data_IF_792525653963
#
_entry.id   IF_792525653963
#
_cell.length_a   1.000
_cell.length_b   1.000
_cell.length_c   1.000
_cell.angle_alpha   90.00
_cell.angle_beta   90.00
_cell.angle_gamma   90.00
#
_symmetry.space_group_name_H-M   'P 1'
#
loop_
_entity.id
_entity.type
_entity.pdbx_description
1 polymer ?
#
# COMPACT_ATOMS: atom_id res chain seq x y z
N UNK A 1 -21.20 -0.91 3.05
CA UNK A 1 -20.23 -0.74 4.42
C UNK A 1 -20.31 0.61 4.54
N UNK A 2 -20.88 1.10 5.56
CA UNK A 2 -20.63 2.68 6.74
C UNK A 2 -19.46 2.96 6.90
N UNK A 3 -18.29 2.51 5.91
CA UNK A 3 -16.84 2.59 6.57
C UNK A 3 -16.33 4.11 7.09
N UNK A 4 -17.71 4.94 7.17
CA UNK A 4 -17.11 6.33 7.14
C UNK A 4 -15.87 7.35 6.56
N UNK A 5 -15.66 6.33 5.22
CA UNK A 5 -14.77 7.09 4.63
C UNK A 5 -15.22 7.96 3.45
N UNK A 6 -15.07 9.29 3.60
CA UNK A 6 -15.95 10.40 2.93
C UNK A 6 -15.03 10.43 1.07
N UNK A 7 -13.54 10.26 0.98
CA UNK A 7 -13.07 10.22 -0.02
C UNK A 7 -12.14 8.88 0.37
N UNK A 8 -11.72 8.42 -0.70
CA UNK A 8 -11.12 7.36 -1.10
C UNK A 8 -11.12 6.33 -2.14
N UNK A 9 -10.09 5.25 -1.23
CA UNK A 9 -10.58 3.92 -1.70
C UNK A 9 -10.58 2.69 -1.18
N UNK A 10 -11.11 1.75 -1.12
CA UNK A 10 -10.84 -0.20 -0.71
C UNK A 10 -10.58 -0.81 -1.92
N UNK A 11 -9.10 -1.53 -2.16
CA UNK A 11 -8.97 -2.60 -3.08
C UNK A 11 -8.54 -3.65 -2.09
N UNK A 12 -9.35 -4.63 -2.31
CA UNK A 12 -9.21 -6.51 -2.11
C UNK A 12 -8.53 -7.06 -3.43
N UNK A 13 -7.65 -7.82 -3.03
CA UNK A 13 -6.94 -8.64 -3.74
C UNK A 13 -7.23 -10.04 -3.58
N UNK A 14 -7.14 -10.83 -3.86
CA UNK A 14 -6.97 -12.62 -4.07
C UNK A 14 -5.12 -12.57 -4.22
N UNK A 15 -4.47 -12.68 -2.74
CA UNK A 15 -2.91 -12.62 -2.48
C UNK A 15 -1.80 -13.28 -2.97
N UNK A 16 -2.73 -14.91 -3.84
CA UNK A 16 -2.14 -15.81 -4.96
C UNK A 16 -1.68 -15.33 -6.48
N UNK A 17 -3.08 -14.92 -6.91
CA UNK A 17 -2.99 -14.85 -8.38
C UNK A 17 -3.40 -13.43 -9.01
N UNK A 18 -3.77 -12.67 -7.68
CA UNK A 18 -3.78 -10.84 -8.11
C UNK A 18 -5.08 -10.97 -9.00
N UNK A 19 -6.37 -11.49 -8.36
CA UNK A 19 -7.93 -11.43 -8.96
C UNK A 19 -8.72 -10.23 -7.83
N UNK A 20 -8.76 -9.05 -8.53
CA UNK A 20 -9.98 -7.97 -8.05
C UNK A 20 -10.96 -8.60 -7.32
N UNK A 21 -10.96 -8.57 -6.09
CA UNK A 21 -11.95 -9.65 -5.25
C UNK A 21 -12.91 -8.09 -5.04
N UNK A 22 -12.89 -7.07 -4.73
CA UNK A 22 -13.04 -5.62 -4.13
C UNK A 22 -12.32 -4.42 -5.22
N UNK A 23 -12.88 -3.40 -5.57
CA UNK A 23 -12.74 -2.26 -5.89
C UNK A 23 -13.25 -0.78 -5.77
N UNK A 24 -13.39 -0.74 -4.49
CA UNK A 24 -13.87 0.28 -4.15
C UNK A 24 -13.69 1.80 -4.21
N UNK A 25 -14.45 2.77 -5.00
CA UNK A 25 -14.01 4.39 -4.94
C UNK A 25 -15.18 5.49 -4.38
N UNK A 26 -14.73 6.15 -3.09
CA UNK A 26 -16.13 7.24 -2.98
C UNK A 26 -15.33 8.45 -3.05
N UNK A 27 -16.11 9.64 -3.06
CA UNK A 27 -17.70 9.02 -3.01
C UNK A 27 -17.93 8.36 -4.16
N UNK A 28 -19.18 7.37 -4.35
CA UNK A 28 -19.96 7.05 -5.37
C UNK A 28 -20.98 7.76 -6.05
N UNK A 29 -21.46 7.46 -7.13
CA UNK A 29 -22.55 7.37 -8.17
C UNK A 29 -23.45 7.02 -8.55
N UNK A 30 -24.75 6.94 -8.66
CA UNK A 30 -25.77 5.84 -9.68
C UNK A 30 -26.05 6.70 -10.64
N UNK A 31 -26.39 5.64 -11.78
CA UNK A 31 -27.06 6.52 -12.94
C UNK A 31 -28.08 7.99 -12.51
N UNK A 32 -29.24 7.88 -11.83
CA UNK A 32 -29.74 8.65 -11.24
C UNK A 32 -29.18 10.03 -10.42
N UNK A 33 -28.06 9.87 -10.04
CA UNK A 33 -27.20 10.94 -9.78
C UNK A 33 -26.08 11.39 -10.27
N UNK A 34 -25.69 10.74 -11.78
CA UNK A 34 -24.95 11.08 -12.45
C UNK A 34 -25.08 12.97 -12.39
N UNK A 35 -26.10 13.19 -12.82
CA UNK A 35 -25.84 14.83 -12.97
C UNK A 35 -25.41 15.57 -11.86
N UNK A 36 -25.64 15.10 -10.94
CA UNK A 36 -24.84 16.31 -9.64
C UNK A 36 -23.20 15.58 -9.40
N UNK A 37 -23.51 14.23 -9.42
CA UNK A 37 -21.63 13.73 -9.75
C UNK A 37 -20.82 14.95 -10.63
N UNK A 38 -21.22 15.19 -11.85
CA UNK A 38 -20.31 15.56 -12.77
C UNK A 38 -20.05 17.12 -11.91
N UNK A 39 -21.08 17.50 -11.36
CA UNK A 39 -20.80 19.38 -10.66
C UNK A 39 -20.03 19.09 -9.49
N UNK A 40 -20.52 17.65 -8.91
CA UNK A 40 -19.67 17.23 -7.56
C UNK A 40 -17.98 18.30 -7.17
N UNK A 41 -17.55 18.59 -6.25
CA UNK A 41 -16.52 19.04 -6.18
C UNK A 41 -15.12 17.75 -5.81
N UNK A 42 -16.26 17.08 -4.75
CA UNK A 42 -15.55 15.87 -4.63
C UNK A 42 -15.44 14.61 -5.75
N UNK A 43 -15.17 14.86 -6.73
CA UNK A 43 -15.14 14.31 -8.14
C UNK A 43 -15.43 12.18 -7.79
N UNK A 44 -16.92 12.47 -7.79
CA UNK A 44 -17.55 11.21 -7.21
C UNK A 44 -16.80 10.02 -8.51
N UNK A 45 -16.79 11.17 -10.23
CA UNK A 45 -16.51 9.89 -11.10
C UNK A 45 -14.68 9.61 -11.58
N UNK A 46 -14.25 10.00 -10.69
CA UNK A 46 -12.97 9.58 -10.70
C UNK A 46 -12.83 8.03 -9.65
N UNK A 47 -12.00 6.80 -10.16
CA UNK A 47 -11.98 5.85 -9.59
C UNK A 47 -10.84 5.92 -8.44
N UNK A 48 -10.78 5.94 -8.01
CA UNK A 48 -9.63 6.56 -7.15
C UNK A 48 -8.57 5.47 -6.65
N UNK A 49 -9.25 3.58 -7.09
CA UNK A 49 -7.94 2.77 -6.69
C UNK A 49 -7.32 2.82 -7.96
N UNK A 50 -7.48 3.82 -8.56
CA UNK A 50 -6.82 3.32 -10.36
C UNK A 50 -5.59 4.29 -10.41
N UNK A 51 -5.98 6.10 -9.40
CA UNK A 51 -4.98 7.23 -9.74
C UNK A 51 -4.15 7.12 -9.01
N UNK A 52 -2.85 7.80 -9.45
CA UNK A 52 -1.61 7.92 -8.41
C UNK A 52 -1.73 8.76 -7.62
N UNK A 53 -1.21 8.44 -6.19
CA UNK A 53 -1.13 9.37 -4.99
C UNK A 53 0.30 9.56 -4.26
N UNK A 54 0.81 10.35 -3.30
CA UNK A 54 1.48 10.14 -2.73
C UNK A 54 1.70 8.53 -1.71
N UNK A 55 2.26 8.42 -1.91
CA UNK A 55 2.36 6.59 -1.19
C UNK A 55 3.04 6.63 0.56
N UNK A 56 3.89 7.77 0.72
CA UNK A 56 4.49 7.99 2.30
C UNK A 56 4.73 6.60 2.66
N UNK A 57 4.67 6.63 4.12
CA UNK A 57 5.95 5.24 4.42
C UNK A 57 5.36 3.90 4.37
N UNK A 58 4.48 3.56 3.30
CA UNK A 58 4.26 2.24 2.92
C UNK A 58 5.29 1.73 1.82
N UNK A 59 6.01 2.82 1.06
CA UNK A 59 7.40 2.68 0.36
C UNK A 59 8.69 2.10 1.23
N UNK A 60 8.37 1.89 2.37
CA UNK A 60 9.64 1.61 3.39
C UNK A 60 9.82 0.23 3.30
N UNK A 61 8.77 -0.32 2.34
CA UNK A 61 9.09 -1.75 2.48
C UNK A 61 10.29 -2.03 0.95
N UNK A 62 10.23 -0.96 0.57
CA UNK A 62 11.04 -1.09 -0.77
C UNK A 62 12.41 -1.38 -0.15
N UNK A 63 13.31 -0.25 0.54
CA UNK A 63 14.49 -0.19 0.76
C UNK A 63 14.40 -1.23 1.69
N UNK A 64 14.01 -1.41 2.65
CA UNK A 64 13.64 -3.18 3.26
C UNK A 64 14.13 -4.01 2.52
N UNK A 65 13.27 -4.29 1.59
CA UNK A 65 13.43 -5.35 0.72
C UNK A 65 14.93 -5.46 0.19
N UNK A 66 15.25 -3.76 -0.70
CA UNK A 66 17.08 -3.91 -0.21
C UNK A 66 17.75 -4.24 0.52
N UNK A 67 17.49 -3.97 1.94
CA UNK A 67 18.30 -4.34 2.64
C UNK A 67 18.40 -5.23 3.39
N UNK A 68 17.08 -6.48 2.66
CA UNK A 68 17.35 -8.07 3.12
C UNK A 68 18.41 -8.34 1.91
N UNK A 69 18.32 -8.16 1.09
CA UNK A 69 18.74 -8.56 -0.64
C UNK A 69 19.89 -8.43 -0.15
N UNK A 70 20.54 -7.52 0.40
CA UNK A 70 21.93 -7.14 0.48
C UNK A 70 22.65 -7.70 1.52
N UNK A 71 21.84 -8.46 2.51
CA UNK A 71 22.57 -8.90 4.04
C UNK A 71 22.68 -7.76 5.23
N UNK A 72 21.99 -6.42 4.49
CA UNK A 72 21.82 -5.61 5.42
C UNK A 72 20.96 -5.58 6.41
N UNK A 73 20.63 -6.68 6.74
CA UNK A 73 19.27 -6.61 8.31
C UNK A 73 19.80 -6.01 9.45
N UNK A 74 21.62 -6.43 9.53
CA UNK A 74 22.06 -5.86 10.85
C UNK A 74 22.50 -4.56 11.03
N UNK A 75 21.92 -3.39 9.88
CA UNK A 75 22.30 -2.13 10.17
C UNK A 75 21.14 -1.70 11.21
N UNK A 76 22.01 -0.54 12.03
CA UNK A 76 21.75 -0.05 13.21
C UNK A 76 21.94 1.68 12.80
N UNK A 77 20.63 1.94 13.51
CA UNK A 77 20.91 3.63 13.65
C UNK A 77 19.93 3.95 15.22
N UNK A 78 20.85 5.20 15.32
CA UNK A 78 20.05 5.97 16.60
C UNK A 78 19.41 7.10 16.24
N UNK A 79 18.23 6.96 16.40
CA UNK A 79 17.40 8.22 15.95
C UNK A 79 17.15 8.95 16.82
N UNK A 80 17.44 10.43 16.82
CA UNK A 80 17.27 11.28 17.62
C UNK A 80 16.44 12.75 17.54
N UNK A 81 15.47 12.00 16.42
CA UNK A 81 14.55 12.94 16.09
C UNK A 81 14.53 13.58 14.50
N UNK A 82 15.80 13.57 14.02
CA UNK A 82 16.20 13.79 12.66
C UNK A 82 17.67 13.61 12.39
N UNK A 83 17.61 13.77 10.77
CA UNK A 83 18.91 13.09 10.25
C UNK A 83 19.34 14.67 9.27
N UNK A 84 20.76 14.93 9.64
CA UNK A 84 20.66 15.89 7.89
C UNK A 84 21.85 15.15 6.79
N UNK A 85 21.55 15.35 5.37
CA UNK A 85 21.84 14.64 4.70
C UNK A 85 22.31 16.09 3.66
N UNK A 86 23.98 16.54 3.88
CA UNK A 86 24.03 17.82 3.46
C UNK A 86 23.60 18.69 4.46
N UNK A 87 22.96 19.80 3.86
CA UNK A 87 22.22 20.92 4.00
C UNK A 87 20.75 20.47 4.31
N UNK A 88 20.48 20.03 3.68
CA UNK A 88 18.96 19.37 4.47
C UNK A 88 18.50 18.45 5.70
N UNK A 89 17.76 19.00 6.11
CA UNK A 89 17.27 18.46 7.85
C UNK A 89 16.04 17.52 7.12
N UNK A 90 16.16 16.20 7.57
CA UNK A 90 14.90 15.79 7.88
C UNK A 90 14.46 15.04 8.86
N UNK A 91 13.29 15.73 9.52
CA UNK A 91 12.39 14.98 10.57
C UNK A 91 11.78 13.55 10.91
N UNK A 92 11.95 13.12 11.80
CA UNK A 92 11.24 12.40 11.68
C UNK A 92 9.76 12.56 12.39
N UNK A 93 8.49 11.49 13.19
CA UNK A 93 7.66 12.51 12.88
C UNK A 93 7.75 12.38 14.49
N UNK A 94 8.04 11.27 15.69
CA UNK A 94 8.63 12.08 16.53
C UNK A 94 9.80 12.44 16.90
N UNK A 95 9.67 14.11 17.34
CA UNK A 95 10.74 14.63 17.26
C UNK A 95 11.69 14.52 18.75
N UNK A 96 11.40 14.04 19.90
CA UNK A 96 12.34 13.44 20.26
C UNK A 96 13.25 12.00 20.26
N UNK A 97 12.51 11.54 18.72
CA UNK A 97 13.67 10.16 18.19
C UNK A 97 13.34 9.14 18.99
N UNK A 98 13.13 7.88 18.33
CA UNK A 98 13.26 6.42 18.72
C UNK A 98 14.24 6.10 19.19
N UNK A 99 15.60 6.42 19.63
CA UNK A 99 16.36 5.80 20.19
C UNK A 99 16.92 4.86 19.05
N UNK A 100 17.87 3.87 19.50
CA UNK A 100 18.21 2.59 18.90
C UNK A 100 17.26 2.00 18.14
N UNK A 101 17.36 1.96 16.61
CA UNK A 101 16.61 1.13 15.39
C UNK A 101 17.15 0.23 14.47
N UNK A 102 16.92 -1.03 14.80
CA UNK A 102 17.01 -2.39 14.19
C UNK A 102 15.87 -2.11 12.56
N UNK A 103 15.96 -2.56 11.51
CA UNK A 103 15.24 -3.04 10.66
C UNK A 103 13.66 -2.87 11.24
N UNK A 104 13.32 -3.61 12.35
CA UNK A 104 12.20 -4.03 12.95
C UNK A 104 11.44 -3.31 13.69
N UNK A 105 12.39 -2.42 14.44
CA UNK A 105 12.11 -1.21 15.13
C UNK A 105 11.59 -0.22 14.11
N UNK A 106 12.21 -0.37 13.33
CA UNK A 106 12.16 1.58 12.59
C UNK A 106 10.68 0.52 11.47
N UNK A 107 10.78 0.00 11.08
CA UNK A 107 9.52 -0.94 10.37
C UNK A 107 7.89 -0.64 11.27
N UNK A 108 8.24 -0.94 12.76
CA UNK A 108 7.13 -0.44 13.78
C UNK A 108 6.60 1.13 14.17
N UNK A 109 8.35 1.96 13.99
CA UNK A 109 7.80 2.96 14.87
C UNK A 109 8.04 3.78 13.09
N UNK A 110 7.94 3.21 12.05
CA UNK A 110 7.88 4.17 11.13
C UNK A 110 9.10 5.61 10.78
N UNK A 111 10.34 4.97 11.64
CA UNK A 111 11.51 5.70 11.88
C UNK A 111 11.96 6.50 10.16
N UNK A 112 11.16 7.57 10.19
CA UNK A 112 12.27 8.65 8.57
C UNK A 112 14.15 8.22 9.07
N UNK A 113 14.38 8.85 9.48
CA UNK A 113 16.11 8.83 10.05
C UNK A 113 16.42 7.69 10.11
N UNK A 114 15.78 6.47 10.09
CA UNK A 114 16.99 5.32 9.97
C UNK A 114 16.77 4.89 8.54
N UNK A 115 15.90 4.64 7.86
CA UNK A 115 15.22 4.84 6.48
C UNK A 115 16.30 5.58 5.73
N UNK A 116 16.02 6.96 6.14
CA UNK A 116 17.16 8.00 5.32
C UNK A 116 18.56 7.21 5.78
N UNK A 117 19.21 6.94 6.67
CA UNK A 117 20.65 6.14 7.33
C UNK A 117 20.63 5.19 6.22
N UNK A 118 19.88 3.86 5.92
CA UNK A 118 19.90 2.90 5.26
C UNK A 118 19.84 3.28 3.97
N UNK A 119 19.48 4.21 3.36
CA UNK A 119 20.00 4.59 2.13
C UNK A 119 21.10 5.27 1.58
N UNK A 120 21.58 5.42 2.44
CA UNK A 120 23.07 6.38 2.23
C UNK A 120 24.15 4.20 2.40
N UNK A 121 23.86 3.87 2.37
CA UNK A 121 24.15 2.14 2.18
C UNK A 121 23.97 1.32 1.19
N UNK A 122 22.93 1.57 0.71
CA UNK A 122 22.54 1.41 -0.56
C UNK A 122 22.33 2.11 -1.70
N UNK A 123 22.70 1.50 -3.18
CA UNK A 123 23.00 2.27 -4.75
C UNK A 123 21.78 2.66 -5.12
N UNK A 124 21.82 3.87 -5.24
CA UNK A 124 20.37 4.18 -6.11
C UNK A 124 19.83 3.25 -7.26
N UNK A 125 20.49 2.29 -7.96
CA UNK A 125 20.68 1.23 -9.04
C UNK A 125 19.54 0.51 -8.23
N UNK A 126 20.07 -0.05 -7.10
CA UNK A 126 19.54 -1.24 -6.36
C UNK A 126 17.58 -0.70 -5.81
N UNK A 127 17.69 0.47 -5.61
CA UNK A 127 16.88 0.84 -5.01
C UNK A 127 15.42 0.88 -5.76
N UNK A 128 15.80 1.68 -7.11
CA UNK A 128 15.44 1.81 -8.40
C UNK A 128 14.94 0.63 -9.17
N UNK A 129 15.77 -0.30 -8.97
CA UNK A 129 15.46 -1.56 -9.68
C UNK A 129 14.46 -2.71 -8.83
N UNK A 130 14.33 -2.36 -7.13
CA UNK A 130 13.81 -3.11 -6.79
C UNK A 130 12.06 -2.58 -6.35
N UNK A 131 12.08 -0.63 -6.53
CA UNK A 131 11.02 -0.50 -6.77
C UNK A 131 10.32 -1.12 -8.15
N UNK A 132 10.62 -0.98 -9.35
CA UNK A 132 10.11 -1.58 -10.66
C UNK A 132 9.84 -2.70 -10.60
N UNK A 133 10.80 -3.83 -9.92
CA UNK A 133 9.97 -5.26 -10.01
C UNK A 133 8.84 -5.09 -8.77
N UNK A 134 8.85 -4.44 -7.43
CA UNK A 134 7.35 -4.25 -7.41
C UNK A 134 6.48 -3.39 -7.78
N UNK A 135 6.43 -3.19 -9.23
CA UNK A 135 5.27 -2.49 -9.81
C UNK A 135 5.38 -0.82 -9.83
N UNK A 136 5.96 -0.47 -9.37
CA UNK A 136 6.04 1.25 -9.25
C UNK A 136 6.82 1.56 -10.53
N UNK A 137 6.26 3.20 -10.79
CA UNK A 137 6.32 3.27 -12.51
C UNK A 137 5.93 2.87 -13.40
N UNK A 138 5.14 1.53 -13.75
CA UNK A 138 4.70 0.74 -14.63
C UNK A 138 2.69 1.18 -14.66
N UNK A 139 2.06 0.76 -15.36
CA UNK A 139 0.65 1.47 -15.45
C UNK A 139 0.24 -0.29 -15.40
N UNK A 140 -0.94 -0.18 -15.25
CA UNK A 140 -1.69 -1.97 -14.30
C UNK A 140 -3.03 -1.92 -15.94
N UNK A 141 -2.36 -2.66 -16.83
CA UNK A 141 -3.40 -2.59 -17.79
C UNK A 141 -5.00 -3.79 -17.06
N UNK A 142 -6.31 -3.32 -16.93
CA UNK A 142 -7.09 -4.19 -16.71
C UNK A 142 -8.42 -4.64 -17.79
N UNK A 143 -8.28 -4.06 -19.19
CA UNK A 143 -8.83 -4.40 -19.94
C UNK A 143 -7.90 -3.63 -21.19
N UNK A 144 -8.47 -3.69 -22.14
CA UNK A 144 -8.43 -2.56 -23.55
C UNK A 144 -8.51 -1.39 -23.37
N UNK A 145 -8.87 -0.63 -22.11
CA UNK A 145 -9.37 0.77 -22.22
C UNK A 145 -9.22 1.07 -20.69
N UNK A 146 -9.27 0.00 -19.82
CA UNK A 146 -9.13 0.73 -18.57
C UNK A 146 -8.05 -0.18 -17.79
N UNK A 147 -6.77 0.91 -17.07
CA UNK A 147 -5.68 0.70 -16.50
C UNK A 147 -5.51 1.57 -15.73
N UNK A 148 -4.94 1.15 -14.35
CA UNK A 148 -4.58 1.89 -13.23
C UNK A 148 -3.22 2.77 -13.81
N UNK A 149 -3.00 3.95 -13.19
CA UNK A 149 -1.86 4.48 -13.32
C UNK A 149 -0.29 4.35 -12.67
N UNK A 150 0.46 4.33 -13.45
CA UNK A 150 1.16 3.50 -13.01
C UNK A 150 2.23 4.82 -12.10
N UNK A 151 2.16 5.82 -11.79
CA UNK A 151 2.24 6.77 -10.86
C UNK A 151 3.61 7.25 -11.35
N UNK A 152 4.45 8.28 -10.38
CA UNK A 152 5.66 8.53 -10.85
C UNK A 152 6.61 7.58 -10.06
N UNK A 153 7.79 7.31 -10.71
CA UNK A 153 9.30 6.98 -10.09
C UNK A 153 10.37 7.70 -10.33
N UNK A 154 11.05 8.04 -9.76
CA UNK A 154 11.95 9.02 -9.94
C UNK A 154 13.16 8.33 -10.40
N UNK A 155 13.69 8.99 -11.92
CA UNK A 155 14.91 8.31 -12.48
C UNK A 155 15.63 7.96 -11.66
N UNK A 156 16.77 7.20 -12.25
CA UNK A 156 17.91 7.02 -11.60
C UNK A 156 18.90 8.01 -11.65
N UNK A 157 18.64 9.15 -12.40
CA UNK A 157 19.94 10.22 -12.71
C UNK A 157 18.92 11.61 -10.92
N UNK A 158 17.90 11.30 -11.18
CA UNK A 158 17.40 11.82 -9.80
C UNK A 158 17.77 11.32 -8.47
N UNK A 159 18.01 10.18 -8.70
CA UNK A 159 18.04 9.30 -6.88
C UNK A 159 19.45 9.38 -6.88
N UNK A 160 20.46 10.03 -7.87
CA UNK A 160 21.87 10.41 -7.55
C UNK A 160 21.75 11.78 -6.85
N UNK A 161 20.80 12.07 -6.75
CA UNK A 161 20.90 13.77 -5.93
C UNK A 161 20.63 12.68 -4.19
N UNK A 162 21.18 13.10 -3.53
CA UNK A 162 21.34 12.51 -2.22
C UNK A 162 20.08 13.25 -1.45
N UNK A 163 19.18 14.34 -1.58
CA UNK A 163 18.20 14.01 -0.69
C UNK A 163 16.81 14.04 -1.59
N UNK A 164 16.99 13.84 -2.97
CA UNK A 164 16.13 12.93 -3.24
C UNK A 164 15.59 11.33 -3.24
N UNK A 165 17.39 10.55 -2.83
CA UNK A 165 17.45 9.36 -3.12
C UNK A 165 16.85 9.54 -1.42
N UNK A 166 16.98 10.12 -0.52
CA UNK A 166 16.85 10.19 1.06
C UNK A 166 15.19 10.40 1.22
N UNK A 167 14.84 11.48 0.34
CA UNK A 167 13.33 11.42 0.02
C UNK A 167 12.21 10.26 -0.36
N UNK A 168 12.86 9.29 -1.70
CA UNK A 168 12.72 8.11 -1.70
C UNK A 168 12.62 7.15 -0.92
N UNK A 169 13.48 7.21 0.12
CA UNK A 169 13.59 5.86 1.03
C UNK A 169 12.52 5.87 2.28
N UNK A 170 12.08 6.92 2.05
CA UNK A 170 11.11 6.96 2.88
C UNK A 170 9.37 7.15 2.56
N UNK A 171 9.39 7.71 1.35
CA UNK A 171 7.83 7.81 0.11
C UNK A 171 7.52 8.92 -0.11
N UNK A 172 8.43 9.69 -0.10
CA UNK A 172 8.06 11.29 0.06
C UNK A 172 8.77 11.69 -1.35
N UNK A 173 9.20 13.24 -1.82
CA UNK A 173 9.75 13.99 -3.28
C UNK A 173 8.44 13.58 -4.03
N UNK A 174 9.03 12.94 -5.46
CA UNK A 174 7.98 13.10 -6.60
C UNK A 174 7.28 11.28 -6.28
N UNK A 175 7.36 10.65 -5.70
CA UNK A 175 7.14 9.51 -5.53
C UNK A 175 5.83 9.22 -5.77
N UNK A 176 4.55 8.73 -6.46
CA UNK A 176 3.37 8.27 -6.30
C UNK A 176 2.80 7.19 -6.95
N UNK A 177 2.25 6.64 -6.07
CA UNK A 177 1.35 4.95 -7.07
C UNK A 177 0.09 5.20 -6.88
N UNK A 178 -0.52 3.88 -7.29
CA UNK A 178 -2.17 4.22 -7.71
C UNK A 178 -2.50 2.85 -6.43
N UNK A 179 -3.52 3.12 -5.61
CA UNK A 179 -4.09 2.38 -4.52
C UNK A 179 -3.81 0.09 -5.19
N UNK A 180 -3.90 0.61 -6.32
CA UNK A 180 -3.98 -0.87 -7.25
C UNK A 180 -2.59 -1.55 -7.05
N UNK A 181 -1.31 -0.64 -7.34
CA UNK A 181 0.15 -0.82 -7.55
C UNK A 181 0.22 -1.01 -6.00
N UNK A 182 -0.34 -0.63 -5.17
CA UNK A 182 -0.04 -0.84 -3.64
C UNK A 182 -0.66 -2.17 -3.20
N UNK A 183 -1.56 -2.15 -3.81
CA UNK A 183 -1.86 -3.78 -3.82
C UNK A 183 -1.06 -4.77 -3.85
N UNK A 184 -1.12 -4.84 -5.30
CA UNK A 184 -0.02 -5.11 -6.15
C UNK A 184 0.88 -5.85 -5.49
N UNK A 185 2.07 -4.83 -5.36
CA UNK A 185 3.32 -4.78 -3.86
C UNK A 185 3.23 -6.18 -2.90
N UNK A 186 1.80 -5.32 -2.57
CA UNK A 186 1.45 -6.31 -1.25
C UNK A 186 1.74 -7.90 -1.44
N UNK A 187 0.49 -8.04 -2.15
CA UNK A 187 0.57 -9.29 -2.83
C UNK A 187 2.14 -9.97 -2.97
N UNK A 188 2.81 -9.49 -3.63
CA UNK A 188 4.24 -9.98 -3.86
C UNK A 188 4.77 -9.97 -2.88
N UNK A 189 4.97 -9.63 -1.74
CA UNK A 189 5.07 -9.59 -0.51
C UNK A 189 4.48 -10.94 0.19
N UNK A 190 3.00 -11.17 0.00
CA UNK A 190 2.10 -12.32 0.92
C UNK A 190 2.13 -13.48 0.04
N UNK A 191 2.79 -13.77 -1.30
CA UNK A 191 2.58 -14.87 -1.95
C UNK A 191 3.93 -15.63 -1.94
N UNK A 192 5.19 -15.26 -1.58
CA UNK A 192 6.10 -15.10 -1.37
C UNK A 192 7.59 -14.97 -2.94
N UNK A 193 7.34 -14.02 -2.73
CA UNK A 193 7.74 -12.95 -3.75
C UNK A 193 7.55 -12.87 -5.15
N UNK A 194 6.10 -13.32 -5.51
CA UNK A 194 5.96 -13.42 -7.31
C UNK A 194 4.95 -11.88 -7.29
N UNK A 195 4.80 -10.99 -8.26
CA UNK A 195 4.20 -9.88 -8.77
C UNK A 195 3.14 -10.44 -9.36
N UNK A 196 2.03 -10.60 -8.87
CA UNK A 196 0.22 -11.09 -9.86
C UNK A 196 0.46 -9.54 -10.77
N UNK A 197 -0.21 -10.32 -11.97
CA UNK A 197 -1.05 -9.11 -12.87
C UNK A 197 -2.44 -8.87 -12.55
N UNK A 198 -3.06 -8.32 -11.32
CA UNK A 198 -3.98 -7.88 -10.74
C UNK A 198 -5.22 -8.06 -12.38
N UNK A 199 -6.44 -8.79 -12.11
CA UNK A 199 -7.67 -8.94 -13.38
C UNK A 199 -8.94 -8.51 -12.97
N UNK A 200 -9.62 -8.10 -13.55
CA UNK A 200 -11.38 -7.63 -13.23
C UNK A 200 -11.80 -8.88 -13.74
N UNK A 201 -11.26 -9.50 -14.72
CA UNK A 201 -12.21 -10.20 -15.95
C UNK A 201 -11.56 -11.79 -15.48
N UNK A 202 -12.39 -12.73 -14.81
CA UNK A 202 -12.41 -13.84 -14.26
C UNK A 202 -12.09 -14.88 -15.30
N UNK A 203 -12.88 -14.90 -16.28
CA UNK A 203 -13.66 -15.32 -17.26
C UNK A 203 -15.10 -14.96 -18.46
N UNK A 204 -15.06 -16.32 -18.83
CA UNK A 204 -16.28 -15.86 -19.83
C UNK A 204 -17.70 -17.31 -19.64
N UNK A 205 -18.57 -16.92 -19.42
CA UNK A 205 -19.76 -17.79 -19.29
C UNK A 205 -20.62 -17.99 -20.55
N UNK A 206 -21.01 -18.98 -21.20
CA UNK A 206 -22.21 -18.95 -21.89
C UNK A 206 -23.99 -19.23 -20.55
N UNK A 207 -23.67 -19.71 -19.49
CA UNK A 207 -24.86 -20.24 -18.95
C UNK A 207 -25.11 -19.09 -17.44
N UNK A 208 -23.95 -18.26 -17.49
CA UNK A 208 -23.77 -17.32 -16.30
C UNK A 208 -23.37 -18.42 -15.10
N UNK A 209 -23.13 -20.10 -15.43
CA UNK A 209 -22.69 -20.08 -14.05
C UNK A 209 -20.87 -20.92 -14.44
N UNK A 210 -20.99 -21.80 -15.86
CA UNK A 210 -19.93 -22.47 -16.22
C UNK A 210 -18.63 -21.68 -17.08
N UNK A 211 -18.15 -21.94 -16.43
CA UNK A 211 -16.66 -20.91 -17.39
C UNK A 211 -16.74 -22.08 -18.26
N UNK A 212 -16.70 -20.96 -19.65
CA UNK A 212 -15.86 -21.42 -20.67
C UNK A 212 -14.72 -21.31 -20.68
N UNK A 213 -14.31 -20.51 -20.58
CA UNK A 213 -12.66 -19.65 -20.95
C UNK A 213 -12.67 -19.01 -19.59
N UNK A 214 -11.39 -19.35 -18.98
CA UNK A 214 -10.65 -18.51 -17.65
C UNK A 214 -9.47 -17.88 -18.33
N UNK A 215 -9.54 -16.57 -18.25
CA UNK A 215 -8.53 -15.82 -18.23
C UNK A 215 -7.37 -16.13 -17.12
N UNK A 216 -6.23 -16.43 -18.11
CA UNK A 216 -5.16 -16.26 -17.61
C UNK A 216 -4.59 -15.77 -16.59
N UNK A 217 -3.69 -16.50 -15.38
CA UNK A 217 -3.27 -15.88 -14.32
C UNK A 217 -1.89 -15.64 -14.86
N UNK A 218 -0.96 -14.16 -15.43
CA UNK A 218 0.28 -13.77 -15.23
C UNK A 218 1.44 -13.58 -14.04
N UNK A 219 2.38 -13.71 -13.60
CA UNK A 219 2.71 -12.87 -12.65
C UNK A 219 3.96 -13.08 -12.77
N UNK A 220 5.24 -12.05 -12.20
CA UNK A 220 6.49 -12.44 -12.79
C UNK A 220 7.77 -12.15 -11.15
N UNK A 221 8.24 -12.87 -11.24
CA UNK A 221 9.49 -12.91 -9.84
C UNK A 221 10.10 -11.86 -9.30
N UNK A 222 9.60 -11.30 -8.26
CA UNK A 222 9.54 -9.73 -7.69
C UNK A 222 10.67 -9.33 -6.71
N UNK A 223 10.64 -10.65 -5.49
CA UNK A 223 11.78 -10.80 -4.61
C UNK A 223 11.67 -12.36 -4.51
N UNK A 224 13.00 -13.02 -3.91
CA UNK A 224 13.27 -14.13 -3.52
C UNK A 224 12.40 -13.88 -2.15
N UNK A 225 12.27 -16.01 -2.18
CA UNK A 225 11.14 -16.23 -1.23
C UNK A 225 11.71 -15.86 0.54
N UNK A 226 13.00 -15.44 0.71
CA UNK A 226 13.48 -15.70 1.94
C UNK A 226 13.08 -13.95 2.02
N UNK A 227 13.29 -13.00 1.14
CA UNK A 227 13.27 -11.67 1.28
C UNK A 227 11.75 -11.33 1.63
N UNK A 228 10.94 -12.00 0.42
CA UNK A 228 9.02 -12.07 1.22
C UNK A 228 8.86 -12.29 2.12
N UNK A 229 9.39 -13.49 2.91
CA UNK A 229 9.04 -14.02 4.40
C UNK A 229 9.33 -13.05 5.28
N UNK A 230 10.95 -12.50 5.23
CA UNK A 230 11.38 -11.64 5.97
C UNK A 230 10.29 -10.49 6.27
N UNK A 231 9.83 -9.52 5.17
CA UNK A 231 8.99 -8.42 4.80
C UNK A 231 7.59 -8.91 5.83
N UNK A 232 7.40 -10.08 5.33
CA UNK A 232 5.23 -10.71 6.26
C UNK A 232 6.09 -10.08 7.52
N UNK A 233 7.00 -10.82 8.42
CA UNK A 233 7.59 -10.84 9.72
C UNK A 233 8.09 -9.55 9.97
N UNK A 234 8.23 -8.56 9.08
CA UNK A 234 8.46 -6.93 9.17
C UNK A 234 6.85 -6.40 9.26
N UNK A 235 5.57 -6.81 8.45
CA UNK A 235 4.90 -6.21 8.27
C UNK A 235 3.89 -6.70 9.33
N UNK A 236 4.00 -7.74 10.08
CA UNK A 236 3.62 -8.50 11.18
C UNK A 236 3.92 -7.53 12.17
N UNK A 237 5.57 -7.64 12.54
CA UNK A 237 5.48 -6.58 13.65
C UNK A 237 5.05 -5.40 13.76
N UNK A 238 5.36 -4.82 12.75
CA UNK A 238 4.38 -3.14 11.95
C UNK A 238 3.10 -2.89 12.80
N UNK A 239 2.37 -4.31 12.88
CA UNK A 239 0.82 -4.44 13.04
C UNK A 239 1.02 -4.96 14.95
N UNK A 240 1.85 -5.54 15.04
CA UNK A 240 1.60 -5.87 17.09
C UNK A 240 2.61 -5.24 17.82
N UNK A 241 3.85 -4.31 17.13
CA UNK A 241 4.86 -3.94 17.55
C UNK A 241 4.26 -2.47 18.77
N UNK A 242 2.93 -1.75 18.38
CA UNK A 242 2.52 -0.70 18.74
C UNK A 242 0.92 -0.69 19.60
N UNK A 243 0.78 -0.53 20.74
CA UNK A 243 -0.41 -1.15 21.24
C UNK A 243 -1.76 0.51 21.02
N UNK A 244 -1.14 0.87 20.15
CA UNK A 244 -1.81 1.83 19.52
C UNK A 244 -2.71 1.97 17.94
N UNK A 245 -2.16 0.43 17.47
CA UNK A 245 -2.45 0.10 16.19
C UNK A 245 -4.05 -0.26 16.05
N UNK A 246 -4.97 0.58 15.21
CA UNK A 246 -6.41 0.29 15.24
C UNK A 246 -6.96 -0.78 14.55
N UNK A 247 -5.63 -1.34 13.31
CA UNK A 247 -6.02 -2.24 12.09
C UNK A 247 -5.93 -3.71 12.48
N UNK A 248 -5.94 -3.88 13.70
CA UNK A 248 -5.93 -5.89 14.26
C UNK A 248 -7.54 -6.19 14.46
N UNK A 249 -7.95 -6.86 13.59
CA UNK A 249 -9.24 -7.33 13.37
C UNK A 249 -9.32 -8.34 14.75
N UNK A 250 -10.94 -8.45 15.55
CA UNK A 250 -10.27 -9.54 16.58
C UNK A 250 -10.49 -10.97 16.19
N UNK A 251 -9.42 -11.79 16.51
CA UNK A 251 -9.45 -13.34 16.08
C UNK A 251 -8.70 -14.01 15.14
N UNK A 252 -8.18 -12.29 13.88
CA UNK A 252 -7.40 -12.65 12.71
C UNK A 252 -6.13 -11.93 12.95
N UNK A 253 -4.64 -12.94 12.49
CA UNK A 253 -3.81 -12.15 12.19
C UNK A 253 -3.72 -11.60 11.38
N UNK A 254 -2.48 -10.40 11.00
CA UNK A 254 -2.50 -9.66 10.17
C UNK A 254 -1.50 -9.16 9.73
N UNK A 255 -0.48 -9.39 8.48
CA UNK A 255 0.72 -8.18 8.23
C UNK A 255 0.52 -6.77 7.71
N UNK A 256 0.63 -5.82 8.43
CA UNK A 256 -0.28 -4.52 7.77
C UNK A 256 1.24 -3.48 7.77
N UNK A 257 1.33 -2.66 6.88
CA UNK A 257 2.29 -1.00 6.86
C UNK A 257 0.91 0.19 6.69
N UNK A 258 1.00 0.85 8.22
CA UNK A 258 0.32 2.33 7.51
C UNK A 258 1.25 3.23 7.01
N UNK A 259 0.85 3.95 6.26
CA UNK A 259 1.48 5.69 5.99
C UNK A 259 0.50 6.91 5.93
N UNK A 260 1.07 8.32 6.76
CA UNK A 260 0.82 9.36 6.61
C UNK A 260 1.15 10.41 5.49
N UNK A 261 1.16 10.01 4.01
CA UNK A 261 1.19 10.84 2.89
C UNK A 261 1.48 11.78 3.07
N UNK A 262 2.19 13.26 2.72
CA UNK A 262 2.10 14.62 2.63
C UNK A 262 1.63 14.70 1.09
N UNK A 263 1.20 16.02 1.06
CA UNK A 263 0.16 16.46 -0.40
C UNK A 263 1.02 17.72 -0.71
N UNK A 264 1.47 18.44 0.33
CA UNK A 264 2.15 20.07 0.37
C UNK A 264 0.71 20.43 -0.35
N UNK A 265 -0.38 20.66 0.04
CA UNK A 265 -1.53 21.24 -0.12
C UNK A 265 -2.04 21.36 1.26
N UNK A 266 -2.21 22.80 1.85
CA UNK A 266 -3.05 23.15 2.91
C UNK A 266 -4.48 24.33 2.75
N UNK A 267 -4.62 24.18 3.97
CA UNK A 267 -5.72 24.32 4.40
C UNK A 267 -5.46 25.60 4.62
N UNK A 268 -7.00 26.95 5.12
CA UNK A 268 -6.68 28.15 5.20
C UNK A 268 -6.34 28.53 6.59
N UNK A 269 -5.91 27.51 7.67
CA UNK A 269 -5.28 27.48 8.86
C UNK A 269 -3.65 27.48 8.59
N UNK A 270 -3.24 26.69 7.81
CA UNK A 270 -1.69 26.20 7.11
C UNK A 270 -2.01 24.91 7.79
N UNK A 271 -2.72 24.26 8.09
CA UNK A 271 -2.19 22.72 8.35
C UNK A 271 -2.86 21.98 6.89
N UNK A 272 -1.12 20.99 6.79
CA UNK A 272 -1.09 19.86 5.56
C UNK A 272 -2.04 19.23 5.58
N UNK A 273 -2.68 19.05 4.03
CA UNK A 273 -3.53 17.64 3.89
C UNK A 273 -2.68 16.76 3.54
N UNK A 274 -2.91 15.89 4.22
CA UNK A 274 -2.77 14.42 4.50
C UNK A 274 -3.33 13.18 3.94
N UNK A 275 -2.82 11.93 3.20
CA UNK A 275 -3.53 11.34 2.66
C UNK A 275 -3.06 9.69 3.71
N UNK A 276 -4.39 9.02 4.04
CA UNK A 276 -4.29 8.10 5.45
C UNK A 276 -4.04 7.27 4.57
N UNK A 277 -3.38 6.04 4.46
CA UNK A 277 -2.83 4.48 4.23
C UNK A 277 -2.93 3.76 5.31
N UNK A 278 -2.83 2.44 4.61
CA UNK A 278 -2.82 1.29 4.84
C UNK A 278 -3.23 0.23 3.61
N UNK A 279 -2.27 -0.60 4.04
CA UNK A 279 -1.63 -1.87 3.29
C UNK A 279 -1.66 -3.14 4.22
N UNK A 280 -1.90 -4.57 3.80
CA UNK A 280 -1.74 -5.72 4.35
C UNK A 280 -2.61 -6.88 4.13
N UNK A 281 -1.85 -7.71 4.48
CA UNK A 281 -2.95 -9.51 4.36
C UNK A 281 -3.25 -9.89 5.57
N UNK A 282 -4.19 -11.19 5.46
CA UNK A 282 -4.62 -11.85 6.06
C UNK A 282 -4.75 -13.12 5.54
N UNK A 283 -5.03 -14.32 6.69
CA UNK A 283 -4.26 -14.36 7.47
C UNK A 283 -2.93 -14.08 7.43
N UNK A 284 -1.86 -13.84 8.42
CA UNK A 284 -1.02 -13.82 8.50
C UNK A 284 -0.17 -14.93 8.25
N UNK A 285 -0.55 -16.04 8.81
CA UNK A 285 -0.03 -17.27 9.15
C UNK A 285 0.56 -18.00 7.39
N UNK A 286 -0.69 -17.75 6.94
CA UNK A 286 -1.11 -18.02 5.39
C UNK A 286 -2.15 -16.85 4.47
N UNK A 287 -0.77 -15.99 4.37
CA UNK A 287 -1.87 -15.20 3.28
C UNK A 287 -2.93 -15.48 2.25
N UNK A 288 -4.15 -14.81 1.93
CA UNK A 288 -4.93 -15.32 0.97
C UNK A 288 -5.74 -14.22 0.60
N UNK A 289 -5.60 -12.79 1.11
CA UNK A 289 -6.16 -11.42 0.95
C UNK A 289 -5.46 -10.49 1.16
N UNK A 290 -4.95 -9.49 0.30
CA UNK A 290 -4.60 -8.23 0.57
C UNK A 290 -5.47 -7.45 0.48
N UNK A 291 -5.98 -6.54 1.76
CA UNK A 291 -6.49 -5.46 1.28
C UNK A 291 -5.61 -3.93 1.52
N UNK A 292 -6.08 -2.83 0.97
CA UNK A 292 -4.94 -1.47 0.75
C UNK A 292 -6.44 -0.66 0.70
N UNK A 293 -6.01 0.27 1.83
CA UNK A 293 -7.42 1.09 2.19
C UNK A 293 -6.63 2.67 1.85
N UNK A 294 -6.87 3.69 1.38
CA UNK A 294 -6.44 5.05 0.83
C UNK A 294 -7.85 5.78 1.78
N UNK A 295 -7.67 6.47 2.63
CA UNK A 295 -8.60 7.88 3.17
C UNK A 295 -7.74 9.52 2.42
N UNK A 296 -8.29 9.67 1.02
CA UNK A 296 -8.09 10.75 0.46
C UNK A 296 -8.01 12.25 1.28
N UNK A 297 -7.54 12.79 2.09
CA UNK A 297 -7.18 14.15 2.95
C UNK A 297 -7.75 13.64 4.29
N UNK A 298 -8.25 12.70 4.73
CA UNK A 298 -8.08 11.63 5.59
C UNK A 298 -7.34 11.80 7.15
N UNK A 299 -5.96 13.04 7.05
CA UNK A 299 -5.11 12.34 7.72
C UNK A 299 -4.31 11.68 8.40
N UNK A 300 -4.26 11.05 9.66
CA UNK A 300 -3.20 9.46 9.65
C UNK A 300 -3.45 8.57 9.25
N UNK A 301 -2.93 7.71 8.70
CA UNK A 301 -3.16 6.53 8.39
C UNK A 301 -3.42 5.71 9.32
N UNK A 302 -3.31 5.46 10.71
CA UNK A 302 -3.40 4.80 11.75
C UNK A 302 -5.30 5.29 12.24
N UNK A 303 -5.59 6.55 11.63
CA UNK A 303 -6.86 7.30 12.21
C UNK A 303 -7.76 6.98 11.53
N UNK A 304 -7.49 7.51 10.37
CA UNK A 304 -8.36 7.07 9.02
C UNK A 304 -8.88 5.97 8.48
N UNK A 305 -7.53 5.31 7.88
CA UNK A 305 -7.55 3.69 6.96
C UNK A 305 -7.29 2.77 7.84
N UNK A 306 -6.73 2.56 9.13
CA UNK A 306 -6.72 1.42 9.84
C UNK A 306 -7.84 0.55 10.23
N UNK A 307 -8.97 1.27 10.98
CA UNK A 307 -10.04 1.42 11.48
C UNK A 307 -11.06 0.62 10.48
N UNK A 308 -10.92 1.21 8.68
CA UNK A 308 -11.66 0.58 8.05
C UNK A 308 -10.97 -0.61 7.54
N UNK A 309 -9.57 -1.00 7.26
CA UNK A 309 -9.61 -2.46 6.78
C UNK A 309 -9.52 -3.05 7.81
N UNK A 310 -9.44 -3.23 9.26
CA UNK A 310 -10.11 -3.92 10.21
C UNK A 310 -11.81 -4.13 9.93
N UNK A 311 -12.45 -3.29 9.65
CA UNK A 311 -13.58 -3.67 9.70
C UNK A 311 -13.75 -4.22 7.69
N UNK A 312 -13.31 -4.12 7.13
CA UNK A 312 -13.58 -4.78 5.68
C UNK A 312 -12.72 -6.25 6.14
N UNK A 313 -12.03 -6.66 6.77
CA UNK A 313 -11.02 -8.14 7.44
C UNK A 313 -12.63 -8.94 7.55
N UNK A 314 -12.90 -8.05 9.18
CA UNK A 314 -14.00 -8.85 9.79
C UNK A 314 -15.18 -9.13 9.09
N UNK A 315 -15.78 -8.11 8.25
CA UNK A 315 -16.34 -8.60 7.04
C UNK A 315 -16.17 -9.43 6.13
N UNK A 316 -15.31 -9.39 5.61
CA UNK A 316 -14.87 -10.44 4.49
C UNK A 316 -14.79 -12.12 5.41
N UNK A 317 -14.26 -11.85 6.87
CA UNK A 317 -14.36 -13.03 7.14
C UNK A 317 -16.00 -13.48 7.49
N UNK A 318 -16.53 -13.24 8.26
CA UNK A 318 -18.34 -13.36 8.81
C UNK A 318 -18.99 -13.40 7.61
N UNK A 319 -18.96 -13.17 6.23
CA UNK A 319 -19.47 -13.53 5.22
C UNK A 319 -19.11 -15.04 4.69
N UNK A 320 -17.52 -15.51 5.02
CA UNK A 320 -17.54 -16.67 4.88
C UNK A 320 -17.75 -17.84 5.95
N UNK A 321 -18.14 -17.82 7.11
CA UNK A 321 -18.69 -18.30 8.41
C UNK A 321 -20.15 -18.15 7.99
N UNK A 322 -20.66 -17.68 7.32
CA UNK A 322 -22.20 -17.94 6.67
C UNK A 322 -22.26 -18.94 5.79
N UNK A 323 -22.95 -20.48 5.81
CA UNK A 323 -22.98 -21.18 4.89
C UNK A 323 -23.75 -20.10 3.74
N UNK A 324 -23.13 -20.34 2.59
CA UNK A 324 -24.14 -20.05 1.55
C UNK A 324 -25.44 -20.41 1.42
N UNK A 325 -26.50 -19.87 2.20
CA UNK A 325 -27.92 -20.19 1.79
C UNK A 325 -27.91 -20.34 0.31
N UNK A 326 -28.03 -20.73 -0.41
CA UNK A 326 -28.51 -20.93 -1.85
C UNK A 326 -29.49 -20.13 -2.13
N UNK A 327 -29.28 -19.16 -2.24
CA UNK A 327 -30.46 -18.00 -3.32
C UNK A 327 -30.01 -18.33 -4.71
N UNK A 328 -30.83 -19.14 -5.12
CA UNK A 328 -30.75 -19.51 -6.52
C UNK A 328 -30.96 -18.14 -7.20
N UNK A 329 -30.40 -17.13 -7.89
CA UNK A 329 -31.27 -15.79 -8.51
C UNK A 329 -31.97 -16.27 -9.81
N UNK A 330 -33.06 -16.16 -9.70
CA UNK A 330 -34.31 -16.07 -10.58
C UNK A 330 -34.45 -14.86 -11.08
#
# INVERSE_FOLDING_TARGET
>A
LSCGLKKGCIVVLDAQNGEILALCSFPSYTVSTLGEALKSPDSPLINRALYAYPVGSIFKLVPAACALSQNLSQFSYTCTGSISIYDQVFHCHDRNGHGKQDLQAAMIHSCNPYFIALSQKLSAATLFQTAEKLGYGTEIPLTDSISADGGILPTLQDLKISAEKANFCFGQGMLTASPLQVARMTCAIANGGTLPQPRLIRGITKDGVSLVTETETTATPALSPNTATALQELMIAAAYGSDTFQGVPDGITVGAKTSTAQTRRYDETGVEYCHGWITGFFPASKPRYVVTVLAEDGGYGNDAAAPIFREVIEQIVQQKALPLSGAALS
#
